data_IF_832988897065
#
_entry.id   IF_832988897065
#
_cell.length_a   1.000
_cell.length_b   1.000
_cell.length_c   1.000
_cell.angle_alpha   90.00
_cell.angle_beta   90.00
_cell.angle_gamma   90.00
#
_symmetry.space_group_name_H-M   'P 1'
#
loop_
_entity.id
_entity.type
_entity.pdbx_description
1 polymer ?
#
# COMPACT_ATOMS: atom_id res chain seq x y z
N UNK A 1 15.77 -4.17 -13.25
CA UNK A 1 14.96 -3.15 -12.27
C UNK A 1 13.73 -4.23 -12.61
N UNK A 2 13.18 -5.12 -11.25
CA UNK A 2 12.55 -6.14 -10.52
C UNK A 2 10.74 -5.56 -10.54
N UNK A 3 10.44 -3.98 -10.31
CA UNK A 3 9.39 -3.49 -10.43
C UNK A 3 9.65 -2.45 -11.57
N UNK A 4 8.25 -2.19 -11.86
CA UNK A 4 8.10 -1.19 -13.37
C UNK A 4 6.58 -0.19 -12.25
N UNK A 5 6.37 0.94 -12.19
CA UNK A 5 5.55 1.73 -11.71
C UNK A 5 5.36 2.51 -13.16
N UNK A 6 4.06 2.44 -13.28
CA UNK A 6 3.82 3.35 -14.70
C UNK A 6 3.24 4.43 -14.45
N UNK A 7 4.17 5.50 -14.30
CA UNK A 7 4.37 6.51 -13.75
C UNK A 7 2.68 7.35 -14.91
N UNK A 8 2.51 8.92 -13.71
CA UNK A 8 0.95 8.84 -14.39
C UNK A 8 1.24 9.73 -15.63
N UNK A 9 2.01 10.26 -16.33
CA UNK A 9 2.97 10.84 -17.41
C UNK A 9 3.47 10.19 -18.03
N UNK A 10 3.13 8.82 -18.19
CA UNK A 10 3.81 7.77 -19.30
C UNK A 10 2.70 7.30 -20.22
N UNK A 11 3.16 7.09 -21.44
CA UNK A 11 2.34 7.36 -22.58
C UNK A 11 1.38 6.23 -22.38
N UNK A 12 2.35 4.39 -21.65
CA UNK A 12 1.47 3.94 -21.12
C UNK A 12 0.38 3.81 -19.96
N UNK A 13 0.47 4.62 -18.95
CA UNK A 13 -0.16 5.23 -18.15
C UNK A 13 -1.37 6.05 -19.03
N UNK A 14 -1.14 6.97 -19.72
CA UNK A 14 -2.19 7.97 -20.15
C UNK A 14 -3.32 6.59 -21.30
N UNK A 15 -2.54 5.75 -22.17
CA UNK A 15 -3.15 4.77 -22.68
C UNK A 15 -4.53 3.62 -21.72
N UNK A 16 -3.22 3.45 -20.67
CA UNK A 16 -4.14 2.65 -19.67
C UNK A 16 -5.89 3.39 -18.97
N UNK A 17 -5.17 4.94 -18.66
CA UNK A 17 -6.74 5.23 -18.52
C UNK A 17 -7.61 5.88 -18.82
N UNK A 18 -7.65 5.40 -20.37
CA UNK A 18 -8.62 5.38 -21.59
C UNK A 18 -9.26 3.73 -21.27
N UNK A 19 -8.51 3.03 -20.55
CA UNK A 19 -9.02 1.26 -20.49
C UNK A 19 -10.50 1.46 -19.76
N UNK A 20 -11.44 0.95 -20.47
CA UNK A 20 -12.81 0.98 -19.58
C UNK A 20 -12.62 0.08 -18.05
N UNK A 21 -12.08 -1.07 -18.06
CA UNK A 21 -11.82 -1.77 -17.04
C UNK A 21 -11.10 -0.73 -15.63
N UNK A 22 -9.74 -0.32 -16.47
CA UNK A 22 -9.17 0.64 -15.16
C UNK A 22 -9.86 1.60 -15.00
N UNK A 23 -11.04 2.21 -15.09
CA UNK A 23 -11.16 3.22 -14.81
C UNK A 23 -13.04 2.83 -14.33
N UNK A 24 -13.58 1.59 -14.34
CA UNK A 24 -14.09 0.65 -13.30
C UNK A 24 -13.86 0.78 -12.18
N UNK A 25 -12.43 0.03 -12.25
CA UNK A 25 -11.40 -0.73 -10.82
C UNK A 25 -11.58 0.61 -10.37
N UNK A 26 -10.87 2.21 -11.06
CA UNK A 26 -10.54 2.78 -10.20
C UNK A 26 -11.87 3.68 -9.69
N UNK A 27 -13.00 3.78 -10.38
CA UNK A 27 -14.34 4.62 -9.97
C UNK A 27 -14.51 3.56 -8.81
N UNK A 28 -14.44 2.15 -9.03
CA UNK A 28 -14.84 1.16 -7.82
C UNK A 28 -14.23 1.49 -6.49
N UNK A 29 -13.01 1.91 -6.01
CA UNK A 29 -11.88 1.99 -5.22
C UNK A 29 -12.28 3.52 -4.91
N UNK A 30 -12.84 4.30 -5.64
CA UNK A 30 -13.03 5.84 -5.06
C UNK A 30 -14.51 5.48 -4.17
N UNK A 31 -15.75 4.54 -4.93
CA UNK A 31 -16.49 4.34 -4.14
C UNK A 31 -17.06 4.04 -2.72
N UNK A 32 -16.01 3.02 -2.47
CA UNK A 32 -15.30 2.20 -1.65
C UNK A 32 -14.51 2.92 -0.45
N UNK A 33 -13.93 4.01 -0.49
CA UNK A 33 -13.74 4.84 0.39
C UNK A 33 -14.21 5.05 1.43
N UNK A 34 -15.71 5.64 1.80
CA UNK A 34 -16.36 5.47 3.59
C UNK A 34 -16.53 4.43 3.76
N UNK A 35 -16.96 3.33 2.57
CA UNK A 35 -17.13 2.19 3.46
C UNK A 35 -15.64 1.26 4.54
N UNK A 36 -14.41 1.56 3.52
CA UNK A 36 -13.28 0.85 4.23
C UNK A 36 -12.83 1.86 4.97
N UNK A 37 -13.61 3.19 5.04
CA UNK A 37 -12.56 4.04 6.44
C UNK A 37 -13.52 3.92 7.70
N UNK A 38 -15.01 3.85 7.47
CA UNK A 38 -15.71 2.96 8.75
C UNK A 38 -15.76 2.04 9.31
N UNK A 39 -14.79 0.68 8.06
CA UNK A 39 -14.11 -0.47 9.08
C UNK A 39 -12.74 0.54 9.33
N UNK A 40 -11.90 0.74 9.41
CA UNK A 40 -11.01 1.35 10.11
C UNK A 40 -11.37 2.45 11.23
N UNK A 41 -12.33 3.30 11.01
CA UNK A 41 -12.25 4.19 11.85
C UNK A 41 -11.95 3.96 13.27
N UNK A 42 -12.43 3.04 14.26
CA UNK A 42 -11.77 2.69 15.46
C UNK A 42 -10.16 2.55 15.61
N UNK A 43 -9.79 2.39 14.51
CA UNK A 43 -8.38 1.84 14.77
C UNK A 43 -7.38 3.75 14.04
N UNK A 44 -7.79 4.06 13.15
CA UNK A 44 -7.68 5.61 12.98
C UNK A 44 -7.99 6.75 14.00
N UNK A 45 -8.89 6.54 14.71
CA UNK A 45 -9.33 6.99 16.01
C UNK A 45 -8.30 6.87 17.15
N UNK A 46 -8.05 5.66 17.26
CA UNK A 46 -6.54 5.36 18.70
C UNK A 46 -5.27 5.76 17.80
N UNK A 47 -4.95 6.10 16.50
CA UNK A 47 -3.51 6.03 15.91
C UNK A 47 -3.37 7.22 15.14
N UNK A 48 -4.32 8.34 14.69
CA UNK A 48 -4.61 9.33 14.66
C UNK A 48 -5.10 10.11 15.31
N UNK A 49 -4.29 10.66 16.18
CA UNK A 49 -4.49 11.71 17.57
C UNK A 49 -4.89 12.79 17.17
N UNK A 50 -5.31 13.11 15.99
CA UNK A 50 -6.03 14.45 15.46
C UNK A 50 -7.65 13.37 14.86
N UNK A 51 -8.51 14.91 15.02
CA UNK A 51 -10.36 14.98 14.35
C UNK A 51 -9.72 15.07 12.91
N UNK A 52 -9.28 13.79 12.19
CA UNK A 52 -9.14 13.33 10.68
C UNK A 52 -10.54 13.68 9.97
N UNK A 53 -10.58 14.62 9.04
CA UNK A 53 -12.01 14.72 8.70
C UNK A 53 -11.74 13.43 7.37
N UNK A 54 -13.23 13.08 7.46
CA UNK A 54 -12.94 11.80 6.04
C UNK A 54 -13.03 12.11 4.79
N UNK A 55 -13.61 13.50 4.42
CA UNK A 55 -13.95 14.36 3.38
C UNK A 55 -12.81 15.19 2.91
N UNK A 56 -12.09 15.41 3.80
CA UNK A 56 -10.88 15.53 2.91
C UNK A 56 -9.67 14.85 2.51
N UNK A 57 -9.58 13.80 2.46
CA UNK A 57 -8.37 12.41 2.39
C UNK A 57 -8.74 12.39 0.66
N UNK A 58 -7.57 13.14 0.06
CA UNK A 58 -7.35 12.19 -1.07
C UNK A 58 -7.32 11.09 -2.02
N UNK A 59 -7.48 10.77 -3.09
CA UNK A 59 -7.41 8.91 -3.34
C UNK A 59 -6.69 9.79 -4.90
N UNK A 60 -5.37 8.74 -4.98
CA UNK A 60 -4.90 8.70 -5.88
C UNK A 60 -4.76 6.73 -6.54
N UNK A 61 -4.46 6.57 -7.23
CA UNK A 61 -4.05 5.29 -7.67
C UNK A 61 -2.62 5.05 -8.91
N UNK A 62 -2.54 3.62 -9.14
CA UNK A 62 -1.37 3.44 -9.94
C UNK A 62 -1.37 2.01 -10.29
N UNK A 63 -1.05 1.28 -11.56
CA UNK A 63 -0.48 -0.05 -11.88
C UNK A 63 0.46 -0.28 -12.04
N UNK A 64 0.62 -1.17 -11.39
CA UNK A 64 2.60 -1.47 -11.33
C UNK A 64 2.34 -3.16 -11.86
N UNK A 65 3.68 -3.41 -12.58
CA UNK A 65 3.85 -4.78 -12.67
C UNK A 65 5.61 -5.38 -11.88
N UNK A 66 4.88 -6.48 -11.53
CA UNK A 66 5.78 -7.16 -10.57
C UNK A 66 6.42 -8.31 -11.70
N UNK A 67 7.66 -8.29 -11.81
CA UNK A 67 8.63 -9.38 -12.48
C UNK A 67 9.06 -10.32 -11.88
N UNK A 68 9.72 -10.92 -12.34
CA UNK A 68 10.29 -12.31 -12.16
C UNK A 68 11.42 -11.83 -11.15
N UNK A 69 11.60 -11.97 -9.45
CA UNK A 69 12.42 -11.71 -8.84
C UNK A 69 12.48 -10.91 -8.12
N UNK A 70 11.21 -10.33 -8.42
CA UNK A 70 10.57 -8.92 -7.35
C UNK A 70 10.66 -8.90 -5.91
N UNK A 71 11.51 -8.49 -5.03
CA UNK A 71 11.63 -8.79 -3.18
C UNK A 71 11.48 -7.12 -3.10
N UNK A 72 10.40 -6.93 -1.97
CA UNK A 72 10.51 -5.82 -1.20
C UNK A 72 10.74 -6.01 0.31
N UNK A 73 11.66 -5.63 0.84
CA UNK A 73 11.34 -5.48 1.85
C UNK A 73 10.78 -4.96 3.28
N UNK A 74 10.75 -5.18 4.21
CA UNK A 74 10.14 -4.87 5.42
C UNK A 74 10.01 -3.39 4.99
N UNK A 75 9.18 -2.82 5.27
CA UNK A 75 9.12 -1.30 5.61
C UNK A 75 7.64 -0.76 5.82
N UNK A 76 7.71 0.72 6.30
CA UNK A 76 6.62 1.06 6.41
C UNK A 76 6.51 2.33 5.12
N UNK A 77 5.16 2.90 4.62
CA UNK A 77 4.93 3.56 3.51
C UNK A 77 4.90 5.35 3.88
N UNK A 78 4.73 5.64 2.99
CA UNK A 78 4.81 7.39 3.23
C UNK A 78 3.88 7.76 4.23
N UNK A 79 3.80 8.99 5.30
CA UNK A 79 3.60 9.21 6.36
C UNK A 79 1.35 9.71 5.87
N UNK A 80 1.77 10.45 4.86
CA UNK A 80 0.48 10.49 4.16
C UNK A 80 -0.70 9.92 3.69
N UNK A 81 -0.05 8.39 3.48
CA UNK A 81 -0.92 7.32 3.09
C UNK A 81 -1.76 6.79 4.35
N UNK A 82 -2.63 6.75 4.41
CA UNK A 82 -3.63 6.46 5.58
C UNK A 82 -3.89 5.13 5.15
N UNK A 83 -4.53 4.33 4.38
CA UNK A 83 -5.24 3.13 3.72
C UNK A 83 -4.54 2.99 2.49
N UNK A 84 -4.08 1.90 2.34
CA UNK A 84 -3.29 1.20 1.49
C UNK A 84 -4.70 0.32 0.64
N UNK A 85 -4.85 0.12 -0.87
CA UNK A 85 -5.38 -0.60 -1.43
C UNK A 85 -4.64 -1.66 -2.02
N UNK A 86 -4.32 -2.66 -2.03
CA UNK A 86 -3.93 -3.67 -3.57
C UNK A 86 -4.76 -4.85 -4.13
N UNK A 87 -4.83 -4.78 -5.54
CA UNK A 87 -6.16 -5.40 -6.22
C UNK A 87 -5.05 -6.34 -6.87
N UNK A 88 -5.02 -7.38 -7.05
CA UNK A 88 -4.36 -8.21 -8.04
C UNK A 88 -5.74 -9.43 -8.87
N UNK A 89 -6.14 -8.45 -10.33
CA UNK A 89 -7.01 -9.06 -10.98
C UNK A 89 -6.66 -10.57 -11.14
N UNK A 90 -5.46 -11.08 -11.71
CA UNK A 90 -5.27 -11.74 -11.87
C UNK A 90 -3.53 -12.40 -11.24
N UNK A 91 -3.45 -13.83 -11.02
CA UNK A 91 -2.18 -13.65 -10.26
C UNK A 91 -1.96 -15.46 -9.71
N UNK A 92 -0.90 -15.99 -9.82
CA UNK A 92 -0.96 -17.45 -9.99
C UNK A 92 -0.03 -17.41 -8.28
N UNK A 93 -0.79 -17.80 -7.27
CA UNK A 93 -0.26 -18.07 -5.84
C UNK A 93 0.90 -18.50 -5.37
N UNK A 94 0.66 -19.20 -6.51
CA UNK A 94 1.81 -20.68 -6.51
C UNK A 94 3.39 -19.86 -6.60
N UNK A 95 3.91 -18.88 -6.83
CA UNK A 95 4.78 -18.49 -7.45
C UNK A 95 5.39 -17.85 -6.40
N UNK A 96 4.72 -17.46 -5.18
CA UNK A 96 5.67 -16.41 -4.53
C UNK A 96 4.96 -15.30 -4.47
N UNK A 97 5.54 -14.35 -4.55
CA UNK A 97 5.45 -12.67 -3.80
C UNK A 97 4.15 -12.55 -3.06
N UNK A 98 4.13 -13.29 -1.81
CA UNK A 98 3.32 -13.27 -0.46
C UNK A 98 3.45 -11.63 -0.35
N UNK A 99 2.40 -11.10 0.25
CA UNK A 99 2.13 -10.08 0.75
C UNK A 99 2.51 -10.35 2.46
N UNK A 100 3.75 -10.31 3.57
CA UNK A 100 3.44 -10.61 4.54
C UNK A 100 3.34 -8.91 5.47
N UNK A 101 2.40 -9.11 6.46
CA UNK A 101 2.10 -7.81 7.49
C UNK A 101 3.29 -8.72 8.71
N UNK A 102 3.93 -7.39 8.46
CA UNK A 102 5.02 -7.78 9.79
C UNK A 102 4.52 -6.82 11.27
N UNK A 103 4.80 -7.30 12.37
CA UNK A 103 4.89 -6.51 13.49
C UNK A 103 6.15 -6.25 14.28
N UNK A 104 6.58 -4.91 15.24
CA UNK A 104 7.59 -4.73 16.15
C UNK A 104 7.67 -6.13 17.01
N UNK A 105 8.72 -6.68 17.20
CA UNK A 105 8.76 -7.10 18.75
C UNK A 105 8.31 -6.63 19.78
N UNK A 106 9.37 -5.47 20.32
CA UNK A 106 8.95 -3.98 20.65
C UNK A 106 8.43 -2.77 20.25
N UNK A 107 7.97 -1.99 20.94
CA UNK A 107 7.18 -0.77 20.66
C UNK A 107 8.82 -0.34 20.91
N UNK A 108 8.83 0.29 20.03
CA UNK A 108 9.75 2.29 20.18
C UNK A 108 9.05 3.72 19.87
N UNK A 109 9.73 4.25 20.70
CA UNK A 109 9.73 5.81 20.51
C UNK A 109 9.37 6.17 19.16
N UNK A 110 10.02 5.48 18.14
CA UNK A 110 10.41 6.18 16.93
C UNK A 110 10.48 4.89 16.67
N UNK A 111 9.95 5.18 14.84
CA UNK A 111 9.69 3.86 13.73
C UNK A 111 10.50 4.16 12.81
N UNK A 112 11.66 4.03 12.36
CA UNK A 112 12.47 3.76 10.82
C UNK A 112 11.40 2.78 10.16
N UNK A 113 11.71 3.97 9.06
CA UNK A 113 11.24 3.67 7.45
C UNK A 113 11.35 1.63 6.77
N UNK A 114 12.55 1.88 7.23
CA UNK A 114 13.18 0.41 6.83
C UNK A 114 13.58 -0.37 8.19
N UNK A 115 13.06 -1.20 9.14
CA UNK A 115 13.55 -1.47 10.71
C UNK A 115 14.20 -2.68 9.78
N UNK A 116 14.63 -3.14 11.04
CA UNK A 116 16.20 -4.17 10.83
C UNK A 116 14.85 -5.64 11.08
N UNK A 117 15.23 -6.83 10.36
CA UNK A 117 14.51 -7.75 10.83
C UNK A 117 14.54 -8.39 11.77
N UNK A 118 15.81 -8.61 12.43
CA UNK A 118 15.93 -8.74 14.10
C UNK A 118 14.53 -8.21 14.83
N UNK A 119 13.86 -7.03 15.14
CA UNK A 119 13.31 -6.38 15.13
C UNK A 119 11.76 -7.02 14.98
N UNK A 120 11.71 -7.16 14.43
CA UNK A 120 9.83 -7.68 13.55
C UNK A 120 9.69 -8.90 14.03
N UNK A 121 8.77 -9.22 13.74
CA UNK A 121 7.93 -10.81 13.86
C UNK A 121 6.87 -10.78 12.82
N UNK A 122 6.47 -12.02 12.11
CA UNK A 122 5.54 -12.06 10.86
C UNK A 122 4.34 -12.03 11.98
N UNK A 123 3.35 -11.90 11.44
CA UNK A 123 1.69 -11.48 12.07
C UNK A 123 0.76 -12.28 11.10
N UNK A 124 1.05 -11.72 9.81
CA UNK A 124 0.21 -12.73 8.56
C UNK A 124 0.77 -12.66 7.40
N UNK A 125 0.37 -13.93 6.73
CA UNK A 125 0.68 -13.78 5.28
C UNK A 125 -0.17 -13.89 4.60
N UNK A 126 -0.09 -13.43 3.66
CA UNK A 126 -1.04 -13.62 2.33
C UNK A 126 -0.50 -14.02 0.72
N UNK A 127 -0.71 -15.42 0.63
CA UNK A 127 -0.74 -15.86 -0.96
C UNK A 127 -1.83 -15.05 -2.06
N UNK A 128 -1.16 -13.85 -2.82
CA UNK A 128 -2.01 -13.59 -3.60
C UNK A 128 -2.11 -14.41 -4.92
N UNK A 129 -3.80 -14.65 -5.00
CA UNK A 129 -4.51 -15.15 -6.05
C UNK A 129 -5.23 -14.29 -7.19
N UNK A 130 -5.95 -14.74 -7.61
CA UNK A 130 -7.03 -14.31 -9.13
C UNK A 130 -8.08 -13.24 -7.96
N UNK A 131 -8.39 -12.35 -8.34
CA UNK A 131 -9.20 -10.91 -7.46
C UNK A 131 -8.97 -11.03 -6.39
N UNK A 132 -7.49 -11.23 -6.28
CA UNK A 132 -7.33 -10.46 -4.45
C UNK A 132 -7.20 -9.11 -4.20
N UNK A 133 -7.67 -8.68 -2.87
CA UNK A 133 -8.15 -7.28 -2.70
C UNK A 133 -7.57 -7.32 -0.81
N UNK A 134 -6.57 -6.43 -0.85
CA UNK A 134 -6.00 -6.58 0.11
C UNK A 134 -6.48 -4.91 0.51
N UNK A 135 -6.90 -4.57 1.83
CA UNK A 135 -6.64 -3.31 2.34
C UNK A 135 -6.02 -3.03 3.83
N UNK A 136 -5.09 -2.40 3.83
CA UNK A 136 -4.25 -2.24 4.74
C UNK A 136 -3.72 -0.51 5.91
N UNK A 137 -4.24 -0.30 6.84
CA UNK A 137 -3.94 0.59 7.42
C UNK A 137 -2.48 1.03 7.81
N UNK A 138 -2.47 1.93 7.51
CA UNK A 138 -0.51 2.33 7.42
C UNK A 138 -0.60 3.58 8.80
N UNK A 139 -0.41 2.84 10.06
CA UNK A 139 0.24 3.30 11.11
C UNK A 139 1.46 3.06 11.35
N UNK A 140 2.34 3.96 12.58
CA UNK A 140 3.79 3.61 12.39
C UNK A 140 4.07 2.41 12.75
N UNK A 141 4.09 1.48 13.22
CA UNK A 141 4.47 -0.12 13.30
C UNK A 141 3.75 -0.83 12.22
N UNK A 142 2.86 -0.58 11.34
CA UNK A 142 2.27 -1.24 10.01
C UNK A 142 3.25 -1.86 8.89
N UNK A 143 4.57 -2.61 9.22
CA UNK A 143 5.26 -3.02 8.31
C UNK A 143 4.53 -3.71 7.26
N UNK A 144 4.94 -3.68 6.76
CA UNK A 144 4.84 -4.98 5.22
C UNK A 144 6.04 -4.94 4.69
N UNK A 145 6.03 -6.46 3.87
CA UNK A 145 7.44 -7.19 2.47
C UNK A 145 6.57 -8.36 1.73
N UNK A 146 7.39 -8.19 0.86
CA UNK A 146 6.65 -8.97 -0.25
C UNK A 146 7.84 -9.97 -0.61
N UNK A 147 7.71 -11.23 0.14
CA UNK A 147 8.47 -12.39 -0.29
C UNK A 147 8.46 -12.28 -2.12
N UNK A 148 10.04 -13.22 -1.92
CA UNK A 148 10.44 -13.12 -3.69
C UNK A 148 9.36 -13.51 -4.51
N UNK A 149 9.23 -13.26 -5.66
CA UNK A 149 8.52 -13.67 -6.96
C UNK A 149 8.89 -14.46 -8.18
N UNK A 150 8.45 -15.82 -8.36
CA UNK A 150 8.92 -16.67 -9.35
C UNK A 150 8.57 -16.60 -10.07
N UNK A 151 7.19 -16.17 -10.65
CA UNK A 151 6.83 -16.46 -11.66
C UNK A 151 6.97 -15.76 -13.20
N UNK A 152 7.17 -16.77 -13.94
CA UNK A 152 7.67 -16.48 -15.23
C UNK A 152 6.71 -15.30 -15.70
N UNK A 153 5.27 -15.44 -15.87
CA UNK A 153 4.65 -14.15 -16.29
C UNK A 153 4.64 -13.20 -15.50
N UNK A 154 4.27 -11.86 -15.76
CA UNK A 154 3.86 -10.20 -14.96
C UNK A 154 2.69 -10.51 -14.56
N UNK A 155 3.27 -10.60 -12.76
CA UNK A 155 2.28 -10.02 -12.37
C UNK A 155 1.34 -8.79 -12.03
N UNK A 156 0.77 -8.18 -12.68
CA UNK A 156 -0.06 -6.59 -13.02
C UNK A 156 -0.80 -6.61 -11.47
N UNK A 157 -0.95 -5.26 -11.14
CA UNK A 157 -1.86 -4.98 -9.95
C UNK A 157 -1.99 -3.89 -9.87
N UNK A 158 -2.80 -3.40 -9.17
CA UNK A 158 -3.55 -1.77 -8.92
C UNK A 158 -3.01 -1.66 -7.77
N UNK A 159 -3.18 -0.33 -7.03
CA UNK A 159 -2.22 -0.29 -5.85
C UNK A 159 -3.06 1.47 -5.39
N UNK A 160 -4.08 1.58 -5.18
CA UNK A 160 -4.33 2.93 -4.24
C UNK A 160 -4.08 3.28 -3.18
N UNK A 161 -4.58 4.63 -2.66
CA UNK A 161 -4.24 5.22 -1.78
C UNK A 161 -4.95 6.12 -1.59
N UNK A 162 -5.51 6.11 -0.18
CA UNK A 162 -6.58 7.12 0.67
C UNK A 162 -5.46 7.91 1.78
N UNK A 163 -5.19 9.14 1.10
CA UNK A 163 -4.37 9.56 1.96
C UNK A 163 -4.55 10.87 2.37
N UNK A 164 -4.10 11.52 3.61
CA UNK A 164 -3.98 12.79 4.47
C UNK A 164 -3.64 14.12 3.19
N UNK A 165 -4.70 15.09 3.17
CA UNK A 165 -3.93 16.38 2.30
C UNK A 165 -2.27 16.68 3.15
N UNK A 166 -1.33 16.77 1.99
CA UNK A 166 -0.13 17.29 2.48
C UNK A 166 0.26 18.15 3.40
N UNK A 167 -0.95 19.46 3.20
CA UNK A 167 -1.15 20.62 4.15
C UNK A 167 -0.91 19.96 5.86
N UNK A 168 -1.68 18.65 6.08
CA UNK A 168 -2.23 18.35 7.36
C UNK A 168 -1.05 17.65 7.94
N UNK A 169 -0.46 17.03 6.73
CA UNK A 169 0.94 16.18 7.48
C UNK A 169 1.97 17.22 8.34
N UNK A 170 2.08 18.79 7.29
CA UNK A 170 2.64 19.59 7.78
C UNK A 170 4.49 19.58 7.36
N UNK A 171 5.38 19.62 8.31
CA UNK A 171 6.65 20.20 7.78
C UNK A 171 7.69 19.21 8.26
N UNK A 172 7.17 18.23 8.97
CA UNK A 172 7.53 16.89 9.46
C UNK A 172 7.53 15.70 7.91
N UNK A 173 7.20 16.55 7.23
CA UNK A 173 7.13 15.58 5.56
C UNK A 173 8.64 15.79 5.11
N UNK A 174 9.25 17.11 5.49
CA UNK A 174 10.77 17.50 4.98
C UNK A 174 11.70 16.49 5.33
N UNK A 175 11.20 15.29 6.37
CA UNK A 175 12.35 14.80 6.84
C UNK A 175 11.53 13.33 6.48
N UNK A 176 11.70 12.40 4.85
CA UNK A 176 11.05 11.47 4.62
C UNK A 176 12.01 10.33 5.08
N UNK A 177 13.48 10.53 5.19
CA UNK A 177 13.55 9.66 5.83
C UNK A 177 13.81 9.23 7.30
N UNK A 178 13.01 10.02 7.90
CA UNK A 178 13.04 9.36 9.49
C UNK A 178 11.40 8.95 9.66
N UNK A 179 11.10 8.02 10.51
CA UNK A 179 10.26 7.05 10.81
C UNK A 179 9.34 7.77 11.33
N UNK A 180 7.84 7.51 11.69
CA UNK A 180 6.53 8.69 12.37
C UNK A 180 7.48 8.74 13.68
#
# INVERSE_FOLDING_TARGET
QTKKTMLPNSAIYKKMKKNKNFKNINLLFKKLKPIVLKKFDQSIKKYVKKNYQKSKLSYHSTFNVMRKGYIKSAHIDRRDHLVHVLFYPSSDSTKGGKIRIMKMKKHKKTYDVFPSKKDLSLASSHSVKNNFCLFTLNVPWSYHEVSKYYGKKDRKYFYAVYDFPIEEVGSKIKNRKKGF
#
